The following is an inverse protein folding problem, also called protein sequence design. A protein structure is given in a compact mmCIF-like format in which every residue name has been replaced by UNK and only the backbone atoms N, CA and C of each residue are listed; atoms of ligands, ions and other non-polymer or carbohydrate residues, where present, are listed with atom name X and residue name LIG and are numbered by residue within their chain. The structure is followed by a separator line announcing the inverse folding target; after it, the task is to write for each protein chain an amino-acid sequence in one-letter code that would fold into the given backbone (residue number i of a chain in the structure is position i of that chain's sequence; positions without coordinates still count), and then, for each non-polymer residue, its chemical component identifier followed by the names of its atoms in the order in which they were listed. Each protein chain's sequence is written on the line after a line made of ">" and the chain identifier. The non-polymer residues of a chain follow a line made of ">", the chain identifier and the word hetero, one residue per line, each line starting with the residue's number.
data_IF_162276537849
#
_entry.id   IF_162276537849
#
_cell.length_a   1.000
_cell.length_b   1.000
_cell.length_c   1.000
_cell.angle_alpha   90.00
_cell.angle_beta   90.00
_cell.angle_gamma   90.00
#
_symmetry.space_group_name_H-M   'P 1'
#
loop_
_entity.id
_entity.type
_entity.pdbx_description
1 polymer ?
#
# COMPACT_ATOMS: atom_id res chain seq x y z
N UNK A 1 -11.15 -18.70 30.81
CA UNK A 1 -11.97 -19.79 29.99
C UNK A 1 -10.51 -18.63 29.08
N UNK A 2 -9.96 -19.99 27.91
CA UNK A 2 -9.14 -19.21 26.85
C UNK A 2 -9.84 -18.14 25.91
N UNK A 3 -9.28 -17.56 25.89
CA UNK A 3 -9.23 -15.88 24.69
C UNK A 3 -9.24 -16.83 22.66
N UNK A 4 -10.49 -16.47 22.40
CA UNK A 4 -11.11 -17.11 20.88
C UNK A 4 -10.31 -16.17 20.20
N UNK A 5 -9.45 -16.68 19.32
CA UNK A 5 -8.91 -15.85 18.15
C UNK A 5 -9.00 -16.27 17.06
N UNK A 6 -9.25 -16.10 16.10
CA UNK A 6 -9.38 -16.13 14.18
C UNK A 6 -8.28 -15.65 14.05
N UNK A 7 -7.23 -16.61 13.08
CA UNK A 7 -6.21 -16.25 12.04
C UNK A 7 -6.52 -16.30 11.14
N UNK A 8 -6.04 -15.05 10.13
CA UNK A 8 -6.04 -15.44 9.00
C UNK A 8 -5.10 -16.29 8.09
N UNK A 9 -5.21 -17.31 7.39
CA UNK A 9 -4.41 -18.48 7.15
C UNK A 9 -4.44 -18.51 5.43
N UNK A 10 -3.82 -17.77 5.01
CA UNK A 10 -3.51 -17.75 3.51
C UNK A 10 -2.53 -18.77 2.85
N UNK A 11 -2.55 -19.80 3.49
CA UNK A 11 -1.52 -20.77 2.76
C UNK A 11 -0.26 -20.40 2.89
N UNK A 12 0.37 -19.01 3.25
CA UNK A 12 1.52 -18.12 3.18
C UNK A 12 2.29 -18.80 4.61
N UNK A 13 3.26 -19.02 4.89
CA UNK A 13 4.23 -19.05 5.72
C UNK A 13 4.15 -18.51 7.17
N UNK A 14 4.21 -17.21 6.72
CA UNK A 14 3.68 -15.99 7.62
C UNK A 14 2.58 -16.20 8.65
N UNK A 15 1.44 -16.61 8.00
CA UNK A 15 0.23 -16.68 8.33
C UNK A 15 0.22 -18.59 9.42
N UNK A 16 0.80 -19.25 9.03
CA UNK A 16 1.04 -20.63 9.40
C UNK A 16 1.98 -20.64 10.59
N UNK A 17 3.03 -19.82 10.64
CA UNK A 17 3.48 -19.53 12.41
C UNK A 17 2.87 -18.39 13.00
N UNK A 18 2.24 -17.63 12.49
CA UNK A 18 1.57 -16.89 13.53
C UNK A 18 0.58 -17.90 13.75
N UNK A 19 -0.24 -18.98 13.72
CA UNK A 19 -1.10 -19.28 14.14
C UNK A 19 -0.65 -20.20 15.58
N UNK A 20 0.28 -21.18 14.84
CA UNK A 20 1.23 -21.80 16.00
C UNK A 20 1.56 -21.07 17.28
N UNK A 21 2.07 -20.04 17.07
CA UNK A 21 2.13 -18.65 18.19
C UNK A 21 1.19 -18.53 19.19
N UNK A 22 0.16 -18.34 18.24
CA UNK A 22 -1.10 -18.13 18.95
C UNK A 22 -1.52 -19.43 19.81
N UNK A 23 -1.01 -20.49 19.30
CA UNK A 23 -1.80 -21.89 20.33
C UNK A 23 -0.47 -22.26 21.36
N UNK A 24 1.17 -21.72 20.88
CA UNK A 24 1.96 -21.81 22.45
C UNK A 24 1.28 -20.62 23.32
N UNK A 25 1.03 -19.48 22.94
CA UNK A 25 0.55 -18.27 24.05
C UNK A 25 -0.49 -18.42 24.44
N UNK A 26 -1.22 -19.86 24.40
CA UNK A 26 -2.26 -20.60 25.32
C UNK A 26 -3.96 -19.80 24.76
N UNK A 27 -3.94 -19.15 23.69
CA UNK A 27 -5.08 -19.05 22.66
C UNK A 27 -6.10 -20.22 22.45
N UNK A 28 -6.94 -20.29 21.91
CA UNK A 28 -8.13 -20.66 21.39
C UNK A 28 -8.33 -20.55 20.04
N UNK A 29 -7.40 -21.17 19.00
CA UNK A 29 -7.37 -20.61 17.82
C UNK A 29 -8.39 -21.38 17.02
N UNK A 30 -8.88 -20.29 15.89
CA UNK A 30 -9.68 -21.21 15.29
C UNK A 30 -8.79 -20.21 13.42
N UNK A 31 -9.20 -20.61 12.11
CA UNK A 31 -8.38 -20.33 11.68
C UNK A 31 -9.56 -19.86 10.35
N UNK A 32 -9.22 -18.84 9.23
CA UNK A 32 -10.19 -18.59 8.53
C UNK A 32 -9.16 -18.44 7.04
N UNK A 33 -9.82 -19.01 6.11
CA UNK A 33 -9.28 -18.67 4.65
C UNK A 33 -10.46 -17.97 3.93
N UNK A 34 -10.06 -16.39 3.24
CA UNK A 34 -10.20 -16.02 2.41
C UNK A 34 -10.35 -16.09 0.76
N UNK A 35 -11.06 -16.27 0.25
CA UNK A 35 -11.56 -16.66 -1.21
C UNK A 35 -12.03 -15.31 -1.54
N UNK A 36 -10.31 -14.01 -2.60
CA UNK A 36 -11.08 -12.73 -2.24
C UNK A 36 -11.11 -12.78 -4.10
N UNK A 37 -10.77 -13.32 -4.61
CA UNK A 37 -10.58 -13.68 -6.44
C UNK A 37 -10.77 -14.94 -6.68
N UNK A 38 -12.17 -14.65 -7.63
CA UNK A 38 -12.42 -16.03 -8.66
C UNK A 38 -11.89 -15.50 -9.82
N UNK A 39 -11.41 -15.87 -10.80
CA UNK A 39 -11.39 -15.90 -11.96
C UNK A 39 -11.89 -15.96 -12.90
N UNK A 40 -13.47 -15.39 -13.29
CA UNK A 40 -14.42 -15.57 -14.18
C UNK A 40 -14.06 -15.36 -15.88
N UNK A 41 -13.19 -14.95 -16.06
CA UNK A 41 -12.51 -14.59 -17.60
C UNK A 41 -11.80 -15.51 -18.00
N UNK A 42 -12.65 -16.52 -19.46
CA UNK A 42 -11.77 -17.08 -20.17
C UNK A 42 -10.95 -16.89 -20.80
N UNK A 43 -10.00 -15.34 -20.70
CA UNK A 43 -9.21 -14.95 -21.35
C UNK A 43 -8.13 -14.72 -20.76
N UNK A 44 -7.59 -14.91 -19.39
CA UNK A 44 -6.85 -15.28 -18.60
C UNK A 44 -6.41 -16.55 -18.11
N UNK A 45 -5.96 -17.15 -18.68
CA UNK A 45 -5.56 -18.72 -18.25
C UNK A 45 -4.14 -17.97 -17.01
N UNK A 46 -4.47 -17.61 -16.17
CA UNK A 46 -3.93 -17.79 -14.68
C UNK A 46 -3.95 -18.80 -14.22
N UNK A 47 -2.79 -19.83 -13.62
CA UNK A 47 -3.27 -20.77 -13.04
C UNK A 47 -4.20 -20.23 -11.46
N UNK A 48 -5.22 -21.11 -11.11
CA UNK A 48 -6.21 -20.13 -9.94
C UNK A 48 -5.62 -20.58 -8.83
N UNK A 49 -4.80 -19.48 -8.51
CA UNK A 49 -3.65 -19.67 -7.01
C UNK A 49 -4.18 -20.21 -6.04
N UNK A 50 -5.91 -19.86 -5.66
CA UNK A 50 -6.27 -20.02 -4.33
C UNK A 50 -7.02 -21.22 -4.31
N UNK A 51 -6.93 -22.19 -4.78
CA UNK A 51 -7.16 -23.59 -5.02
C UNK A 51 -6.15 -24.02 -4.19
N UNK A 52 -4.45 -23.96 -4.62
CA UNK A 52 -3.52 -24.55 -4.25
C UNK A 52 -3.16 -24.01 -2.54
N UNK A 53 -3.79 -22.48 -2.42
CA UNK A 53 -3.46 -21.76 -1.14
C UNK A 53 -4.13 -22.63 -0.23
N UNK A 54 -5.60 -22.66 -0.33
CA UNK A 54 -6.06 -23.86 0.19
C UNK A 54 -6.26 -24.65 0.42
N UNK A 55 -5.49 -25.60 -0.38
CA UNK A 55 -4.67 -27.25 -0.07
C UNK A 55 -3.33 -26.50 1.08
N UNK A 56 -2.81 -26.16 0.82
CA UNK A 56 -1.80 -25.80 2.00
C UNK A 56 -2.42 -25.11 3.44
N UNK A 57 -3.15 -23.76 3.08
CA UNK A 57 -4.16 -24.05 4.34
C UNK A 57 -4.89 -25.48 5.25
N UNK A 58 -5.85 -26.26 4.43
CA UNK A 58 -5.87 -27.39 4.84
C UNK A 58 -5.16 -28.37 5.92
N UNK A 59 -4.10 -28.47 4.72
CA UNK A 59 -2.51 -28.86 5.51
C UNK A 59 -1.89 -28.31 6.91
N UNK A 60 -1.54 -27.30 7.02
CA UNK A 60 -1.14 -26.14 8.16
C UNK A 60 -2.31 -26.87 9.24
N UNK A 61 -3.95 -26.43 9.11
CA UNK A 61 -4.84 -26.26 9.70
C UNK A 61 -4.71 -27.51 10.56
N UNK A 62 -4.62 -29.00 9.42
CA UNK A 62 -4.49 -30.32 10.35
C UNK A 62 -3.73 -30.62 11.19
N UNK A 63 -1.98 -29.92 10.66
CA UNK A 63 -0.69 -30.57 10.92
C UNK A 63 -1.01 -29.57 12.79
N UNK A 64 -1.98 -28.05 12.74
CA UNK A 64 -2.14 -27.49 14.35
C UNK A 64 -3.15 -28.26 15.01
N UNK A 65 -3.66 -28.75 14.16
CA UNK A 65 -5.12 -29.19 15.13
C UNK A 65 -6.10 -27.95 15.24
N UNK A 66 -6.03 -27.16 14.29
CA UNK A 66 -6.93 -25.60 14.46
C UNK A 66 -8.32 -26.21 13.69
N UNK A 67 -9.48 -25.90 13.81
CA UNK A 67 -10.76 -25.70 12.67
C UNK A 67 -10.39 -24.60 11.93
N UNK A 68 -10.33 -25.09 10.44
CA UNK A 68 -10.71 -23.98 9.23
C UNK A 68 -11.66 -23.86 8.76
N UNK A 69 -12.26 -22.70 8.74
CA UNK A 69 -13.16 -21.94 8.07
C UNK A 69 -12.83 -21.14 6.50
N UNK A 70 -13.70 -21.61 5.33
CA UNK A 70 -13.44 -20.74 4.15
C UNK A 70 -14.97 -19.85 3.91
N UNK A 71 -14.62 -18.67 3.44
CA UNK A 71 -15.09 -17.82 3.28
C UNK A 71 -15.34 -16.98 1.94
N UNK A 72 -16.24 -16.90 1.40
CA UNK A 72 -15.52 -16.37 -0.25
C UNK A 72 -16.21 -14.73 -0.26
N UNK A 73 -15.09 -13.65 -0.31
CA UNK A 73 -15.21 -12.56 -0.33
C UNK A 73 -15.05 -12.07 -1.90
N UNK A 74 -15.14 -13.02 -2.47
CA UNK A 74 -15.02 -12.35 -4.46
C UNK A 74 -15.27 -11.25 -4.46
N UNK A 75 -17.01 -11.11 -4.69
CA UNK A 75 -17.22 -10.35 -5.06
C UNK A 75 -18.15 -8.78 -4.33
N UNK A 76 -17.31 -8.76 -2.90
CA UNK A 76 -17.05 -7.73 -1.95
C UNK A 76 -15.61 -6.99 -2.33
N UNK A 77 -14.75 -8.00 -2.73
CA UNK A 77 -13.34 -7.37 -3.29
C UNK A 77 -13.31 -7.18 -4.48
N UNK A 78 -14.41 -7.60 -5.54
CA UNK A 78 -14.66 -6.63 -7.02
C UNK A 78 -15.38 -5.30 -6.43
N UNK A 79 -16.15 -5.40 -5.95
CA UNK A 79 -16.97 -4.30 -5.78
C UNK A 79 -16.04 -3.29 -5.07
N UNK A 80 -15.39 -3.18 -4.13
CA UNK A 80 -14.84 -2.45 -3.20
C UNK A 80 -13.41 -2.36 -3.51
N UNK A 81 -12.93 -2.90 -4.21
CA UNK A 81 -10.87 -3.10 -4.47
C UNK A 81 -10.94 -2.94 -6.02
N UNK A 82 -11.84 -4.23 -6.76
CA UNK A 82 -11.37 -4.23 -8.44
C UNK A 82 -11.95 -2.91 -8.56
N UNK A 83 -12.99 -2.60 -8.78
CA UNK A 83 -13.54 -1.74 -9.25
C UNK A 83 -13.16 -0.06 -9.05
N UNK A 84 -12.95 -0.05 -7.92
CA UNK A 84 -11.84 1.14 -7.58
C UNK A 84 -10.68 1.47 -7.94
N UNK A 85 -10.03 0.18 -8.00
CA UNK A 85 -8.77 0.47 -9.04
C UNK A 85 -9.07 0.69 -10.41
N UNK A 86 -10.33 0.35 -11.33
CA UNK A 86 -10.33 0.17 -12.82
C UNK A 86 -10.51 2.06 -12.43
N UNK A 87 -11.20 2.64 -11.67
CA UNK A 87 -11.87 3.70 -12.15
C UNK A 87 -10.57 4.63 -11.40
N UNK A 88 -9.91 4.16 -10.22
CA UNK A 88 -8.58 5.61 -10.27
C UNK A 88 -7.55 5.29 -11.57
N UNK A 89 -7.23 4.36 -12.40
CA UNK A 89 -6.27 4.08 -13.35
C UNK A 89 -7.20 4.64 -14.54
N UNK A 90 -8.37 4.84 -14.60
CA UNK A 90 -9.06 5.53 -15.62
C UNK A 90 -8.73 7.23 -15.62
N UNK A 91 -8.69 7.45 -14.60
CA UNK A 91 -8.53 8.97 -14.17
C UNK A 91 -6.63 9.57 -13.94
N UNK A 92 -6.05 8.62 -14.26
CA UNK A 92 -4.93 8.56 -14.39
C UNK A 92 -3.62 8.69 -12.62
N UNK A 93 -4.60 7.93 -11.68
CA UNK A 93 -4.17 7.51 -10.64
C UNK A 93 -3.51 5.92 -10.44
N UNK A 94 -2.67 6.11 -9.61
CA UNK A 94 -1.92 4.82 -9.12
C UNK A 94 -2.55 4.39 -7.81
N UNK A 95 -3.49 3.76 -7.93
CA UNK A 95 -4.41 3.28 -6.34
C UNK A 95 -3.14 1.94 -5.87
N UNK A 96 -3.55 1.84 -4.71
CA UNK A 96 -2.77 0.67 -3.96
C UNK A 96 -4.26 -0.19 -3.58
N UNK A 97 -3.68 -1.14 -4.00
CA UNK A 97 -5.28 -2.30 -3.80
C UNK A 97 -4.81 -3.23 -2.58
N UNK A 98 -3.94 -3.44 -1.63
CA UNK A 98 -2.99 -3.44 -0.86
C UNK A 98 -3.56 -3.24 0.32
N UNK A 99 -3.43 -2.01 -0.03
CA UNK A 99 -4.30 -0.53 1.92
C UNK A 99 -5.51 -1.21 1.58
N UNK A 100 -6.18 -0.84 0.49
CA UNK A 100 -7.97 -1.19 0.30
C UNK A 100 -8.60 -2.29 0.83
N UNK A 101 -7.33 -3.71 0.42
CA UNK A 101 -8.48 -4.82 0.80
C UNK A 101 -7.81 -5.40 2.40
N UNK A 102 -6.95 -4.50 2.93
CA UNK A 102 -7.09 -4.54 4.15
C UNK A 102 -7.84 -3.70 5.19
N UNK A 103 -8.15 -2.52 4.51
CA UNK A 103 -9.03 -1.47 5.26
C UNK A 103 -11.10 -2.21 4.98
N UNK A 104 -11.00 -2.89 3.64
CA UNK A 104 -12.39 -3.11 3.15
C UNK A 104 -12.70 -3.88 3.65
N UNK A 105 -12.16 -5.50 3.14
CA UNK A 105 -11.89 -6.48 3.00
C UNK A 105 -11.69 -7.09 4.17
N UNK A 106 -10.49 -7.38 4.58
CA UNK A 106 -10.43 -8.58 5.21
C UNK A 106 -10.24 -7.81 7.09
N UNK A 107 -10.03 -6.86 7.43
CA UNK A 107 -10.36 -6.20 8.59
C UNK A 107 -11.92 -6.39 8.81
N UNK A 108 -12.96 -6.11 7.68
CA UNK A 108 -14.30 -5.88 7.84
C UNK A 108 -14.98 -8.20 8.78
N UNK A 109 -14.17 -8.40 7.20
CA UNK A 109 -14.49 -9.57 7.17
C UNK A 109 -14.12 -10.49 8.68
N UNK A 110 -12.95 -10.14 9.02
CA UNK A 110 -12.51 -10.41 10.43
C UNK A 110 -13.46 -10.26 11.30
N UNK A 111 -13.62 -8.89 11.44
CA UNK A 111 -14.47 -7.88 12.40
C UNK A 111 -15.97 -9.12 12.82
N UNK A 112 -16.31 -9.11 11.25
CA UNK A 112 -17.61 -9.66 11.43
C UNK A 112 -17.36 -11.16 12.15
N UNK A 113 -16.83 -11.79 11.24
CA UNK A 113 -16.48 -13.59 12.21
C UNK A 113 -16.61 -13.66 13.31
N UNK A 114 -15.32 -12.37 13.81
CA UNK A 114 -15.09 -12.48 15.09
C UNK A 114 -16.67 -12.17 16.00
N UNK A 115 -17.77 -11.24 15.36
CA UNK A 115 -18.76 -11.55 16.19
C UNK A 115 -19.36 -12.95 16.04
N UNK A 116 -19.09 -13.18 14.80
CA UNK A 116 -20.34 -14.31 14.41
C UNK A 116 -20.30 -15.53 15.35
N UNK A 117 -18.53 -15.42 16.09
CA UNK A 117 -17.97 -16.78 16.36
C UNK A 117 -18.20 -16.93 17.90
N UNK A 118 -18.20 -15.29 18.35
CA UNK A 118 -18.25 -14.73 19.53
C UNK A 118 -16.35 -15.08 19.58
N UNK A 119 -15.56 -14.97 19.08
CA UNK A 119 -14.51 -14.78 19.23
C UNK A 119 -13.68 -13.78 19.64
N UNK A 120 -12.74 -13.23 20.91
CA UNK A 120 -12.26 -12.00 21.19
C UNK A 120 -11.48 -11.29 20.74
N UNK A 121 -11.10 -12.00 19.60
CA UNK A 121 -10.00 -11.26 18.55
C UNK A 121 -9.33 -11.76 17.07
N UNK A 122 -9.26 -11.43 16.45
CA UNK A 122 -8.72 -11.88 15.19
C UNK A 122 -7.12 -11.63 15.21
N UNK A 123 -6.53 -12.27 14.08
CA UNK A 123 -4.96 -12.21 14.04
C UNK A 123 -4.54 -12.36 12.73
N UNK A 124 -3.11 -11.74 11.88
CA UNK A 124 -2.79 -11.89 10.90
C UNK A 124 -1.46 -12.65 10.73
N UNK A 125 -0.93 -12.73 9.69
CA UNK A 125 0.86 -13.22 9.74
C UNK A 125 1.37 -11.81 9.06
N UNK A 126 0.71 -10.50 9.16
CA UNK A 126 1.34 -8.80 9.47
C UNK A 126 2.87 -8.76 10.03
N UNK A 127 3.87 -8.41 9.18
CA UNK A 127 5.07 -7.83 10.38
C UNK A 127 4.52 -6.24 10.41
N UNK A 128 4.10 -6.34 11.58
CA UNK A 128 3.73 -5.14 12.55
C UNK A 128 3.43 -5.34 13.60
N UNK A 129 3.65 -4.52 14.77
CA UNK A 129 3.66 -5.04 16.08
C UNK A 129 2.40 -3.98 16.86
N UNK A 130 1.53 -4.37 17.98
CA UNK A 130 0.47 -3.40 18.23
C UNK A 130 1.16 -3.63 19.97
N UNK A 131 1.30 -2.44 20.23
CA UNK A 131 1.07 -2.05 21.73
C UNK A 131 -0.06 -1.12 22.73
N UNK A 132 -0.57 -1.44 23.36
CA UNK A 132 -1.99 -0.66 24.62
C UNK A 132 -1.03 0.34 25.48
N UNK A 133 -1.66 1.64 25.53
CA UNK A 133 -1.29 2.43 26.33
C UNK A 133 -2.51 3.03 26.89
N UNK A 134 -2.47 3.53 28.06
CA UNK A 134 -3.20 4.09 28.90
C UNK A 134 -3.33 5.73 28.59
N UNK A 135 -4.28 6.50 28.28
CA UNK A 135 -4.18 7.96 28.15
C UNK A 135 -5.11 8.46 28.37
N UNK A 136 -5.70 9.10 29.71
CA UNK A 136 -6.81 10.13 29.49
C UNK A 136 -7.69 8.86 30.27
N UNK A 137 -7.88 8.03 31.47
CA UNK A 137 -8.19 6.90 31.27
C UNK A 137 -8.98 5.89 30.22
N UNK A 138 -8.53 6.45 28.97
CA UNK A 138 -8.34 5.56 27.75
C UNK A 138 -7.80 4.59 27.22
N UNK A 139 -7.81 3.38 26.51
CA UNK A 139 -6.95 2.42 26.04
C UNK A 139 -6.70 3.02 24.64
N UNK A 140 -5.52 3.43 24.41
CA UNK A 140 -5.23 3.56 22.93
C UNK A 140 -4.52 2.35 22.38
N UNK A 141 -4.77 2.51 21.09
CA UNK A 141 -3.74 1.00 20.45
C UNK A 141 -2.98 1.72 19.26
N UNK A 142 -1.87 1.54 19.85
CA UNK A 142 -0.54 2.12 18.95
C UNK A 142 -0.21 0.90 18.16
N UNK A 143 -0.12 1.24 16.65
CA UNK A 143 0.66 0.57 15.57
C UNK A 143 1.92 1.23 15.53
N UNK A 144 2.34 0.08 15.72
CA UNK A 144 3.88 -0.02 15.48
C UNK A 144 4.57 -0.20 14.05
N UNK A 145 5.85 -0.37 13.52
CA UNK A 145 6.59 -0.74 12.64
C UNK A 145 7.30 -2.44 12.67
N UNK A 146 7.07 -3.35 12.44
CA UNK A 146 7.62 -4.86 12.59
C UNK A 146 8.84 -4.35 12.85
N UNK A 147 9.49 -5.57 13.67
CA UNK A 147 10.85 -5.39 13.88
C UNK A 147 12.08 -5.81 13.03
N UNK A 148 11.36 -6.78 11.77
CA UNK A 148 12.36 -6.46 10.67
C UNK A 148 11.89 -5.06 9.87
N UNK A 149 13.34 -4.76 9.17
CA UNK A 149 13.03 -3.36 8.67
C UNK A 149 12.79 -3.61 7.50
N UNK A 150 13.20 -5.04 6.65
CA UNK A 150 12.88 -5.02 5.41
C UNK A 150 11.63 -6.10 5.31
N UNK A 151 10.79 -6.37 6.15
CA UNK A 151 9.16 -6.48 6.23
C UNK A 151 8.34 -5.98 6.38
N UNK A 152 8.49 -4.57 7.45
CA UNK A 152 7.49 -4.14 7.99
C UNK A 152 6.49 -3.67 6.98
N UNK A 153 5.27 -3.99 7.66
CA UNK A 153 4.17 -4.37 6.90
C UNK A 153 3.25 -3.13 7.10
N UNK A 154 3.54 -2.14 8.19
CA UNK A 154 3.08 -1.54 8.83
C UNK A 154 2.29 -0.37 8.15
N UNK A 155 3.24 -0.19 6.83
CA UNK A 155 2.41 0.85 5.36
C UNK A 155 1.23 0.04 4.89
N UNK A 156 1.10 -1.42 4.91
CA UNK A 156 -0.08 -1.41 3.99
C UNK A 156 -1.14 -2.02 4.80
N UNK A 157 -1.19 -1.33 6.83
CA UNK A 157 -2.70 -0.79 7.69
C UNK A 157 -2.34 0.22 7.67
N UNK A 158 -1.77 1.24 6.94
CA UNK A 158 -1.76 2.53 7.49
C UNK A 158 -2.98 2.86 7.65
N UNK A 159 -4.31 2.24 6.83
CA UNK A 159 -5.68 2.83 7.42
C UNK A 159 -6.74 2.21 8.47
N UNK A 160 -5.49 1.06 9.19
CA UNK A 160 -6.55 0.67 10.47
C UNK A 160 -7.48 1.97 11.67
N UNK A 161 -8.81 1.53 11.71
CA UNK A 161 -8.95 2.34 12.62
C UNK A 161 -8.73 1.79 14.46
N UNK A 162 -8.78 2.57 15.37
CA UNK A 162 -8.80 2.20 16.82
C UNK A 162 -9.65 0.87 17.18
N UNK A 163 -10.62 0.89 16.60
CA UNK A 163 -11.81 -0.55 17.04
C UNK A 163 -11.26 -1.32 15.97
N UNK A 164 -10.85 -1.29 15.02
CA UNK A 164 -9.92 -2.68 14.10
C UNK A 164 -8.84 -2.92 15.06
N UNK A 165 -8.04 -2.16 15.50
CA UNK A 165 -6.93 -2.38 16.28
C UNK A 165 -7.03 -3.18 17.38
N UNK A 166 -8.13 -2.90 18.27
CA UNK A 166 -8.61 -3.31 19.70
C UNK A 166 -8.73 -4.43 19.39
N UNK A 167 -9.24 -4.85 17.80
CA UNK A 167 -9.41 -7.02 18.24
C UNK A 167 -8.25 -7.30 17.33
N UNK A 168 -7.40 -6.91 16.63
CA UNK A 168 -6.51 -7.22 16.43
C UNK A 168 -5.15 -7.65 16.54
N UNK A 169 -4.23 -9.04 16.84
CA UNK A 169 -3.07 -9.14 16.82
C UNK A 169 -2.30 -9.47 15.69
N UNK A 170 -0.74 -9.35 16.11
CA UNK A 170 0.20 -9.10 15.28
C UNK A 170 1.34 -10.30 15.34
N UNK A 171 0.90 -11.80 15.64
CA UNK A 171 1.91 -12.66 16.39
C UNK A 171 3.36 -12.58 15.58
N UNK A 172 3.69 -11.95 14.75
CA UNK A 172 5.01 -12.40 14.50
C UNK A 172 5.99 -10.78 14.20
N UNK A 173 5.35 -9.98 14.59
CA UNK A 173 6.01 -8.47 14.44
C UNK A 173 7.05 -8.18 14.92
N UNK A 174 7.49 -8.94 16.20
CA UNK A 174 8.83 -9.10 16.55
C UNK A 174 9.58 -10.05 16.04
N UNK A 175 9.42 -10.77 15.30
CA UNK A 175 10.15 -11.77 15.11
C UNK A 175 10.50 -11.30 13.10
N UNK A 176 11.86 -11.91 12.97
CA UNK A 176 12.52 -11.34 11.55
C UNK A 176 12.15 -12.91 10.87
N UNK A 177 11.91 -12.28 9.47
CA UNK A 177 11.74 -13.51 8.50
C UNK A 177 12.38 -14.89 8.60
N UNK A 178 13.95 -14.95 8.81
CA UNK A 178 14.79 -16.00 8.89
C UNK A 178 13.82 -16.91 10.08
N UNK A 179 13.55 -16.48 11.06
CA UNK A 179 13.32 -16.85 12.08
C UNK A 179 11.91 -17.70 11.76
N UNK A 180 10.75 -16.75 10.95
CA UNK A 180 9.73 -17.23 10.94
C UNK A 180 10.03 -18.31 10.19
N UNK A 181 10.77 -18.42 8.72
CA UNK A 181 10.98 -19.78 8.19
C UNK A 181 11.80 -20.56 8.88
N UNK A 182 12.23 -20.72 9.43
CA UNK A 182 13.05 -21.63 10.60
C UNK A 182 11.96 -22.69 11.49
N UNK A 183 11.57 -21.77 12.14
CA UNK A 183 10.10 -22.58 12.92
C UNK A 183 9.27 -23.20 12.20
N UNK A 184 8.83 -22.67 10.85
CA UNK A 184 7.63 -23.39 10.02
C UNK A 184 9.02 -24.70 9.09
N UNK A 185 9.88 -24.53 9.21
CA UNK A 185 10.59 -25.90 8.82
C UNK A 185 11.03 -26.97 10.37
N UNK A 186 11.05 -26.90 11.09
CA UNK A 186 11.26 -27.45 12.86
C UNK A 186 9.33 -27.89 12.68
N UNK A 187 8.74 -27.18 12.39
CA UNK A 187 7.45 -27.92 12.78
C UNK A 187 7.15 -28.60 11.59
N UNK A 188 7.85 -28.99 10.44
CA UNK A 188 7.33 -29.54 9.34
C UNK A 188 6.63 -28.99 8.48
N UNK A 189 5.90 -27.78 8.60
CA UNK A 189 4.56 -27.13 8.06
C UNK A 189 4.64 -27.16 6.49
N UNK A 190 3.86 -27.80 5.88
CA UNK A 190 3.49 -27.52 4.36
C UNK A 190 4.07 -26.24 3.85
N UNK A 191 3.82 -25.27 4.23
CA UNK A 191 4.15 -23.87 3.89
C UNK A 191 5.31 -23.31 4.19
N UNK A 192 5.84 -24.31 4.54
CA UNK A 192 7.95 -24.03 4.57
C UNK A 192 8.57 -23.45 3.90
N UNK A 193 8.85 -24.38 2.44
CA UNK A 193 9.72 -23.94 1.20
C UNK A 193 8.44 -22.83 0.52
N UNK A 194 7.20 -22.26 0.71
CA UNK A 194 6.41 -21.86 0.30
C UNK A 194 7.09 -20.31 -0.10
N UNK A 195 7.20 -19.78 -1.25
CA UNK A 195 7.85 -18.57 -1.63
C UNK A 195 6.61 -17.43 -1.58
N UNK A 196 7.34 -16.39 -0.71
CA UNK A 196 5.91 -15.06 -0.31
C UNK A 196 5.56 -14.81 -1.37
N UNK A 197 4.55 -14.65 -1.70
CA UNK A 197 3.17 -14.09 -2.87
C UNK A 197 3.60 -12.60 -3.29
N UNK A 198 3.93 -12.70 -5.01
CA UNK A 198 4.09 -11.71 -5.22
C UNK A 198 3.70 -11.12 -6.11
N UNK A 199 2.54 -9.83 -6.53
CA UNK A 199 1.95 -9.15 -7.45
C UNK A 199 0.56 -8.74 -6.47
N UNK A 200 -0.19 -7.93 -6.77
CA UNK A 200 -1.42 -7.57 -6.38
C UNK A 200 -1.93 -8.85 -5.65
N UNK A 201 -2.45 -8.11 -4.29
CA UNK A 201 -2.99 -9.39 -3.44
C UNK A 201 -4.44 -9.99 -3.93
N UNK A 202 -4.22 -11.04 -4.07
CA UNK A 202 -5.33 -12.31 -4.94
C UNK A 202 -5.31 -12.33 -6.37
N UNK A 203 -5.06 -11.60 -7.11
CA UNK A 203 -5.04 -11.63 -8.67
C UNK A 203 -3.84 -12.38 -8.88
N UNK A 204 -3.10 -13.10 -8.19
CA UNK A 204 -2.09 -13.48 -8.47
C UNK A 204 -0.74 -13.06 -9.55
N UNK A 205 -0.22 -14.25 -10.64
CA UNK A 205 0.85 -13.71 -11.01
C UNK A 205 0.74 -12.68 -12.70
N UNK A 206 -0.86 -12.44 -12.80
CA UNK A 206 -1.47 -11.43 -13.73
C UNK A 206 -0.67 -10.32 -13.41
N UNK A 207 0.23 -9.68 -15.11
CA UNK A 207 0.57 -8.25 -15.00
C UNK A 207 -0.39 -7.00 -14.67
N UNK A 208 -0.22 -5.83 -14.38
CA UNK A 208 -1.21 -4.86 -14.39
C UNK A 208 -1.72 -4.39 -15.12
N UNK A 209 -0.97 -3.98 -15.96
CA UNK A 209 -1.61 -3.84 -17.89
C UNK A 209 -2.62 -4.96 -18.24
N UNK A 210 -1.96 -6.12 -18.59
CA UNK A 210 -3.32 -7.11 -18.17
C UNK A 210 -4.20 -6.94 -17.96
N UNK A 211 -3.95 -6.97 -16.58
CA UNK A 211 -5.11 -7.01 -15.92
C UNK A 211 -6.14 -5.55 -15.95
N UNK A 212 -5.85 -4.85 -16.16
CA UNK A 212 -6.17 -3.21 -16.41
C UNK A 212 -6.97 -3.21 -17.97
N UNK A 213 -6.44 -3.86 -18.94
CA UNK A 213 -6.88 -4.40 -20.27
C UNK A 213 -8.11 -5.07 -20.29
N UNK A 214 -8.96 -5.93 -19.15
CA UNK A 214 -10.33 -5.98 -18.91
C UNK A 214 -11.22 -4.76 -18.62
N UNK A 215 -11.03 -4.11 -18.47
CA UNK A 215 -11.85 -2.99 -18.93
C UNK A 215 -11.81 -1.64 -19.16
N UNK A 216 -10.18 -1.15 -19.19
CA UNK A 216 -10.17 -0.39 -19.78
C UNK A 216 -9.61 -0.56 -21.25
N UNK A 217 -10.25 -0.17 -22.22
CA UNK A 217 -9.36 -0.08 -24.27
C UNK A 217 -8.13 0.53 -23.84
N UNK A 218 -7.52 0.11 -24.67
CA UNK A 218 -5.98 0.34 -25.30
C UNK A 218 -5.70 1.58 -26.06
N UNK A 219 -5.82 2.54 -26.20
CA UNK A 219 -5.66 3.85 -26.77
C UNK A 219 -4.10 4.41 -26.99
N UNK A 220 -4.02 4.71 -28.83
CA UNK A 220 -2.34 5.14 -28.90
C UNK A 220 -2.44 6.53 -28.50
N UNK A 221 -1.10 6.95 -28.26
CA UNK A 221 -0.71 8.57 -27.59
C UNK A 221 0.75 8.36 -27.36
N UNK A 222 1.13 10.08 -27.36
CA UNK A 222 2.54 10.33 -27.34
C UNK A 222 3.29 9.90 -26.16
N UNK A 223 4.77 9.72 -26.65
CA UNK A 223 5.39 9.48 -25.47
C UNK A 223 6.61 10.97 -25.93
N UNK A 224 6.58 11.58 -24.99
CA UNK A 224 7.43 12.65 -25.20
C UNK A 224 8.20 13.07 -24.11
N UNK A 225 9.82 13.17 -24.33
CA UNK A 225 10.93 13.79 -23.50
C UNK A 225 10.92 15.00 -23.40
N UNK A 226 11.49 15.58 -21.66
CA UNK A 226 11.55 16.94 -21.16
C UNK A 226 13.13 16.94 -20.79
N UNK A 227 13.57 17.85 -21.54
CA UNK A 227 14.73 17.80 -21.40
C UNK A 227 14.67 18.48 -19.36
N UNK A 228 16.26 18.28 -19.30
CA UNK A 228 16.17 18.48 -17.35
C UNK A 228 16.18 20.04 -18.02
N UNK A 229 15.96 21.40 -18.47
CA UNK A 229 16.29 22.60 -18.45
C UNK A 229 14.71 23.17 -18.45
N UNK A 230 14.01 22.13 -18.99
CA UNK A 230 12.60 22.57 -18.90
C UNK A 230 11.32 21.99 -17.58
N UNK A 231 12.44 21.96 -16.87
CA UNK A 231 11.96 21.27 -15.64
C UNK A 231 11.79 22.18 -14.86
N UNK A 232 10.44 22.94 -14.01
CA UNK A 232 9.92 24.33 -13.60
C UNK A 232 10.85 23.30 -12.31
N UNK A 233 11.44 24.33 -11.64
CA UNK A 233 12.39 24.23 -10.30
C UNK A 233 11.42 25.05 -8.91
N UNK A 234 10.45 24.60 -8.45
CA UNK A 234 9.69 24.71 -7.38
C UNK A 234 10.77 25.39 -5.93
N UNK A 235 11.43 24.78 -6.10
CA UNK A 235 12.85 25.78 -5.14
C UNK A 235 12.92 26.75 -4.93
N UNK A 236 13.13 27.44 -6.07
CA UNK A 236 13.77 28.43 -6.68
C UNK A 236 12.53 29.33 -6.81
N UNK A 237 11.71 28.93 -7.24
CA UNK A 237 9.96 29.92 -7.09
C UNK A 237 9.86 30.48 -5.52
N UNK A 238 10.03 29.27 -4.38
CA UNK A 238 9.54 29.92 -2.87
C UNK A 238 10.94 30.41 -2.46
N UNK A 239 11.68 30.96 -3.00
CA UNK A 239 12.99 32.06 -2.89
C UNK A 239 12.10 33.54 -2.98
N UNK A 240 11.51 33.73 -3.90
CA UNK A 240 10.51 35.06 -3.86
C UNK A 240 9.27 35.39 -3.29
N UNK A 241 9.21 34.28 -2.38
CA UNK A 241 7.34 34.09 -1.70
C UNK A 241 8.11 34.57 -0.25
N UNK A 242 7.41 35.61 0.72
CA UNK A 242 7.64 35.50 2.13
C UNK A 242 6.42 35.36 2.74
N UNK A 243 5.54 33.91 2.57
CA UNK A 243 4.02 33.92 3.04
C UNK A 243 4.30 32.31 2.81
N UNK A 244 4.42 31.99 4.14
CA UNK A 244 4.50 29.67 4.15
C UNK A 244 3.26 29.30 3.65
N UNK A 245 2.08 29.87 3.72
CA UNK A 245 1.02 28.88 2.81
C UNK A 245 1.63 29.02 1.28
N UNK A 246 1.85 29.92 0.42
CA UNK A 246 2.20 30.00 -0.61
C UNK A 246 3.45 29.32 -1.14
N UNK A 247 4.33 29.32 0.35
CA UNK A 247 5.38 28.23 0.04
C UNK A 247 5.54 26.82 -0.27
N UNK A 248 4.42 26.77 0.75
CA UNK A 248 4.18 25.20 1.19
C UNK A 248 3.06 24.87 -0.58
N UNK A 249 2.70 25.35 -0.65
CA UNK A 249 1.78 25.16 -2.17
C UNK A 249 2.50 25.29 -3.54
N UNK A 250 3.65 25.55 -3.45
CA UNK A 250 4.30 25.97 -4.54
C UNK A 250 5.27 24.44 -4.51
N UNK A 251 5.60 24.14 -3.49
CA UNK A 251 6.15 22.94 -3.03
C UNK A 251 6.03 21.56 -3.20
N UNK A 252 4.31 21.51 -3.20
CA UNK A 252 3.34 20.41 -2.91
C UNK A 252 2.43 20.38 -4.26
N UNK A 253 2.52 21.51 -5.03
CA UNK A 253 1.95 21.22 -6.56
C UNK A 253 2.32 19.88 -7.58
N UNK A 254 1.41 19.53 -8.03
CA UNK A 254 2.04 18.41 -9.37
C UNK A 254 2.28 19.49 -10.17
N UNK A 255 3.54 19.01 -11.02
CA UNK A 255 3.78 19.29 -11.81
C UNK A 255 3.02 19.36 -13.18
N UNK A 256 3.05 19.82 -14.42
CA UNK A 256 2.19 20.20 -15.48
C UNK A 256 3.10 20.42 -16.34
N UNK A 257 3.15 19.43 -17.35
CA UNK A 257 3.98 19.77 -18.68
C UNK A 257 2.96 19.69 -19.67
N UNK A 258 3.46 20.94 -20.84
CA UNK A 258 2.65 20.94 -22.35
C UNK A 258 3.42 19.85 -23.21
N UNK A 259 2.85 19.65 -23.98
CA UNK A 259 3.64 18.91 -25.86
C UNK A 259 4.38 19.84 -26.11
N UNK A 260 4.87 21.10 -26.17
CA UNK A 260 5.60 21.96 -26.52
C UNK A 260 6.95 22.07 -25.68
N UNK A 261 7.01 21.22 -24.59
CA UNK A 261 7.77 21.22 -23.29
C UNK A 261 9.12 20.24 -23.75
N UNK A 262 8.65 19.73 -24.32
CA UNK A 262 9.49 18.52 -24.85
C UNK A 262 9.57 18.12 -26.75
N UNK A 263 10.08 16.88 -26.48
CA UNK A 263 10.11 16.35 -28.04
C UNK A 263 9.20 14.81 -27.99
N UNK A 264 8.65 14.21 -29.38
CA UNK A 264 7.91 12.97 -29.41
C UNK A 264 9.08 12.48 -29.73
N UNK A 265 9.02 11.24 -28.92
CA UNK A 265 10.06 10.02 -28.89
C UNK A 265 9.66 8.37 -28.94
N UNK A 266 8.42 8.27 -28.93
CA UNK A 266 7.64 7.18 -29.36
C UNK A 266 6.35 7.21 -29.01
N UNK A 267 5.43 6.12 -28.97
CA UNK A 267 4.13 6.10 -29.11
C UNK A 267 3.89 4.74 -27.59
N UNK A 268 2.84 5.24 -27.09
CA UNK A 268 2.36 3.87 -25.61
C UNK A 268 0.63 3.77 -25.73
N UNK A 269 0.38 2.49 -25.33
CA UNK A 269 -1.33 1.80 -25.89
C UNK A 269 -1.83 2.37 -24.85
N UNK A 270 -1.65 3.75 -24.09
CA UNK A 270 -2.58 4.24 -22.92
C UNK A 270 -2.00 4.94 -21.49
N UNK A 271 -2.24 6.32 -21.75
CA UNK A 271 -1.32 6.51 -20.46
C UNK A 271 -2.06 6.16 -19.07
N UNK A 272 -3.04 5.55 -18.85
CA UNK A 272 -3.24 4.84 -17.84
C UNK A 272 -2.30 3.83 -17.01
N UNK A 273 -2.38 3.09 -18.02
CA UNK A 273 -0.82 2.21 -17.98
C UNK A 273 0.51 2.14 -17.44
N UNK A 274 0.80 3.28 -17.35
CA UNK A 274 1.71 4.10 -16.63
C UNK A 274 2.05 4.94 -15.61
N UNK A 275 2.97 4.23 -14.47
CA UNK A 275 3.17 4.91 -13.21
C UNK A 275 4.14 6.11 -13.18
N UNK A 276 4.21 7.02 -12.55
CA UNK A 276 5.56 7.82 -12.38
C UNK A 276 6.75 7.16 -11.76
N UNK A 277 7.69 7.36 -12.31
CA UNK A 277 8.81 6.71 -12.16
C UNK A 277 9.10 5.46 -12.81
N UNK A 278 7.98 4.83 -13.68
CA UNK A 278 7.97 3.71 -13.62
C UNK A 278 9.26 3.77 -15.62
N UNK A 279 9.68 2.53 -15.28
CA UNK A 279 10.97 2.46 -16.63
C UNK A 279 10.65 1.58 -18.01
N UNK A 280 9.94 0.40 -17.26
CA UNK A 280 9.84 -0.86 -18.11
C UNK A 280 8.06 -0.59 -19.41
N UNK A 281 8.09 -0.90 -20.08
CA UNK A 281 7.02 -1.41 -21.04
C UNK A 281 6.87 0.59 -21.59
N UNK A 282 7.63 1.02 -21.97
CA UNK A 282 8.22 1.81 -23.10
C UNK A 282 8.05 2.00 -24.01
N UNK A 283 8.96 0.69 -24.48
CA UNK A 283 9.29 0.36 -25.78
C UNK A 283 10.65 1.47 -26.40
N UNK A 284 10.88 2.36 -25.87
CA UNK A 284 11.52 3.47 -26.87
C UNK A 284 13.04 3.27 -26.47
N UNK A 285 13.90 2.75 -27.72
CA UNK A 285 14.85 2.58 -27.97
C UNK A 285 15.83 4.00 -28.40
N UNK A 286 17.42 4.29 -28.30
CA UNK A 286 18.12 5.02 -28.98
C UNK A 286 18.75 6.44 -28.28
N UNK A 287 17.89 5.94 -26.47
CA UNK A 287 18.73 7.07 -25.93
C UNK A 287 19.80 7.11 -25.24
N UNK A 288 20.59 8.00 -24.90
CA UNK A 288 21.90 7.76 -23.94
C UNK A 288 21.68 7.18 -22.64
N UNK A 289 20.78 7.71 -21.89
CA UNK A 289 20.25 6.90 -20.48
C UNK A 289 19.19 6.04 -20.55
N UNK A 290 18.57 5.61 -19.87
CA UNK A 290 17.31 5.05 -19.63
C UNK A 290 16.08 5.89 -19.43
N UNK A 291 14.30 5.68 -20.07
CA UNK A 291 14.00 6.60 -19.82
C UNK A 291 12.95 6.50 -18.60
N UNK A 292 12.38 7.44 -18.18
CA UNK A 292 11.69 7.25 -16.90
C UNK A 292 10.12 7.80 -16.94
N UNK A 293 9.03 7.68 -17.04
CA UNK A 293 8.06 8.80 -16.76
C UNK A 293 8.03 9.25 -15.50
N UNK A 294 8.14 10.75 -15.80
CA UNK A 294 8.17 12.11 -14.90
C UNK A 294 6.61 12.67 -14.64
N UNK A 295 5.61 12.18 -15.21
CA UNK A 295 4.24 12.56 -15.59
C UNK A 295 3.21 11.86 -16.87
N UNK A 296 1.97 12.09 -16.35
CA UNK A 296 0.93 11.45 -17.25
C UNK A 296 -0.10 12.54 -17.28
N UNK A 297 -0.63 13.01 -18.72
CA UNK A 297 -1.65 13.59 -19.50
C UNK A 297 -2.72 12.61 -19.88
N UNK A 298 -4.20 12.02 -18.89
CA UNK A 298 -4.97 11.32 -19.39
C UNK A 298 -5.55 11.77 -20.46
N UNK A 299 -5.70 13.35 -20.13
CA UNK A 299 -7.01 13.95 -21.28
C UNK A 299 -6.70 13.94 -22.60
N UNK A 300 -5.13 14.30 -22.44
CA UNK A 300 -3.99 13.93 -23.89
C UNK A 300 -3.65 12.91 -24.11
N UNK A 301 -3.93 11.71 -23.80
CA UNK A 301 -3.38 10.57 -23.64
C UNK A 301 -2.07 10.66 -23.92
N UNK A 302 -1.38 11.29 -22.91
CA UNK A 302 0.15 11.71 -23.37
C UNK A 302 0.92 11.16 -22.51
N UNK A 303 2.46 10.60 -22.14
CA UNK A 303 3.35 9.88 -21.25
C UNK A 303 4.36 11.20 -21.34
N UNK A 304 5.09 11.58 -20.37
CA UNK A 304 5.96 12.29 -20.50
C UNK A 304 7.42 11.73 -19.71
N UNK A 305 8.27 11.81 -20.36
CA UNK A 305 9.41 11.08 -20.11
C UNK A 305 10.55 11.95 -19.79
N UNK A 306 11.63 11.14 -18.85
CA UNK A 306 12.95 11.65 -18.92
C UNK A 306 13.89 11.01 -18.76
N UNK A 307 15.35 11.46 -19.41
CA UNK A 307 16.46 10.17 -19.23
C UNK A 307 17.00 10.25 -17.81
N UNK A 308 17.67 9.03 -17.54
CA UNK A 308 18.26 8.82 -16.36
C UNK A 308 17.92 9.00 -15.04
N UNK A 309 18.20 8.58 -14.04
CA UNK A 309 17.28 8.20 -12.50
C UNK A 309 17.83 8.96 -12.11
N UNK A 310 18.28 10.89 -12.11
CA UNK A 310 18.80 11.50 -11.70
C UNK A 310 17.71 12.91 -12.22
N UNK A 311 16.67 12.56 -13.80
CA UNK A 311 16.09 13.95 -13.91
C UNK A 311 15.20 14.41 -12.65
N UNK A 312 15.35 15.64 -12.53
CA UNK A 312 14.96 16.34 -11.99
C UNK A 312 13.43 16.31 -11.78
N UNK A 313 12.73 15.85 -12.94
CA UNK A 313 11.55 15.64 -13.50
C UNK A 313 11.01 14.67 -12.25
N UNK A 314 11.76 14.04 -11.62
CA UNK A 314 11.08 12.92 -11.21
C UNK A 314 11.65 13.48 -9.42
N UNK A 315 11.77 13.67 -8.94
CA UNK A 315 12.02 14.72 -7.82
C UNK A 315 11.33 15.97 -7.71
N UNK A 316 10.11 15.65 -5.96
CA UNK A 316 9.61 16.79 -5.59
C UNK A 316 9.62 16.73 -3.91
N UNK A 317 9.93 18.37 -3.88
CA UNK A 317 9.89 18.21 -2.41
C UNK A 317 8.64 18.36 -1.34
N UNK A 318 7.59 18.18 -1.97
CA UNK A 318 6.09 17.57 -1.32
C UNK A 318 4.85 17.24 -2.26
N UNK A 319 4.35 16.52 -1.10
CA UNK A 319 2.79 16.45 -1.93
C UNK A 319 1.46 16.84 -0.93
N UNK A 320 0.69 16.61 -1.56
CA UNK A 320 -1.09 16.99 -0.81
C UNK A 320 -1.58 15.63 -0.73
N UNK A 321 -2.73 16.25 0.14
CA UNK A 321 -3.98 15.06 0.30
C UNK A 321 -4.85 15.92 1.28
N UNK A 322 -6.12 15.82 0.53
CA UNK A 322 -7.24 16.23 0.58
C UNK A 322 -7.84 15.99 1.79
N UNK A 323 -8.68 16.78 2.50
CA UNK A 323 -9.31 16.47 3.98
C UNK A 323 -10.12 15.00 3.86
N UNK A 324 -10.79 14.54 2.92
CA UNK A 324 -11.16 13.53 3.10
C UNK A 324 -10.57 11.72 3.05
N UNK A 325 -9.33 12.33 2.29
CA UNK A 325 -8.61 11.38 2.02
C UNK A 325 -7.49 11.27 3.36
N UNK A 326 -7.51 12.08 4.47
CA UNK A 326 -6.99 12.01 5.80
C UNK A 326 -6.97 11.15 6.76
N UNK A 327 -6.68 10.08 6.84
CA UNK A 327 -6.80 8.97 8.17
C UNK A 327 -6.08 9.49 9.27
N UNK A 328 -6.06 8.90 10.37
CA UNK A 328 -5.64 9.27 11.57
C UNK A 328 -5.58 8.07 12.75
N UNK A 329 -4.64 7.23 12.97
CA UNK A 329 -4.59 6.05 13.44
C UNK A 329 -4.92 6.29 15.40
N UNK A 330 -3.90 7.72 14.82
CA UNK A 330 -4.27 8.54 16.39
C UNK A 330 -4.85 9.74 16.64
N UNK A 331 -6.34 9.60 16.46
CA UNK A 331 -7.21 10.89 16.12
C UNK A 331 -7.09 11.61 17.30
N UNK A 332 -6.04 11.08 18.89
CA UNK A 332 -5.85 12.06 20.09
C UNK A 332 -4.60 12.68 19.85
N UNK A 333 -4.10 12.44 18.64
CA UNK A 333 -2.53 13.14 17.94
C UNK A 333 -2.62 13.96 16.71
N UNK A 334 -4.58 14.01 16.05
CA UNK A 334 -4.72 14.46 14.49
C UNK A 334 -4.17 16.18 14.93
N UNK A 335 -3.34 16.71 14.05
CA UNK A 335 -3.40 17.94 13.52
C UNK A 335 -4.48 18.95 13.78
N UNK A 336 -4.87 20.17 14.27
CA UNK A 336 -5.36 21.12 14.01
C UNK A 336 -5.26 22.01 12.50
N UNK A 337 -6.42 22.73 12.16
CA UNK A 337 -6.29 23.54 11.20
C UNK A 337 -5.45 24.66 11.81
N UNK A 338 -4.21 25.18 10.52
CA UNK A 338 -3.00 26.10 10.86
C UNK A 338 -1.36 25.33 11.82
N UNK A 339 -1.88 23.99 12.73
CA UNK A 339 -1.24 23.55 13.15
C UNK A 339 -0.17 22.45 12.40
N UNK A 340 1.26 22.45 12.34
CA UNK A 340 2.55 22.00 12.04
C UNK A 340 3.18 21.47 12.65
N UNK A 341 4.03 19.71 12.60
CA UNK A 341 4.97 19.21 13.52
C UNK A 341 5.52 17.97 12.19
N UNK A 342 6.63 18.06 12.86
CA UNK A 342 7.82 17.08 12.01
C UNK A 342 7.87 15.43 12.40
N UNK A 343 7.58 15.05 11.35
CA UNK A 343 7.44 13.44 11.37
C UNK A 343 8.20 13.10 10.46
N UNK A 344 8.15 11.23 10.42
CA UNK A 344 8.96 10.76 9.51
C UNK A 344 7.87 9.98 8.36
N UNK A 345 8.26 10.10 7.25
CA UNK A 345 7.06 9.57 6.51
C UNK A 345 7.71 8.61 4.97
N UNK A 346 7.09 7.48 4.53
CA UNK A 346 7.29 6.94 3.37
C UNK A 346 5.77 7.33 2.57
N UNK A 347 5.75 6.81 0.97
CA UNK A 347 4.96 7.56 0.25
C UNK A 347 4.73 5.69 -0.42
N UNK A 348 5.84 5.04 -0.28
CA UNK A 348 6.04 3.66 -1.17
C UNK A 348 6.26 2.16 0.08
N UNK A 349 5.82 1.21 -0.19
CA UNK A 349 6.35 0.18 0.49
C UNK A 349 7.61 0.12 0.31
N UNK A 350 8.54 -0.22 1.47
CA UNK A 350 9.90 -0.60 1.65
C UNK A 350 10.97 0.84 1.08
N UNK A 351 10.10 1.77 1.02
CA UNK A 351 10.78 3.38 0.98
C UNK A 351 11.64 3.28 2.34
N UNK A 352 12.62 3.91 2.93
CA UNK A 352 13.21 4.66 3.71
C UNK A 352 12.60 5.51 4.57
N UNK A 353 11.85 5.62 5.69
CA UNK A 353 11.55 6.95 6.47
C UNK A 353 12.22 8.14 6.22
N UNK A 354 11.88 9.18 5.65
CA UNK A 354 12.09 10.55 5.25
C UNK A 354 11.50 11.41 6.51
N UNK A 355 12.67 12.36 6.70
CA UNK A 355 11.75 13.84 7.45
C UNK A 355 11.07 13.90 6.44
N UNK A 356 10.22 14.87 7.34
CA UNK A 356 9.26 15.87 6.83
C UNK A 356 8.39 16.89 7.55
N UNK A 357 8.24 18.26 7.47
CA UNK A 357 6.68 18.98 7.93
C UNK A 357 5.52 18.22 7.62
N UNK A 358 4.60 18.21 8.24
CA UNK A 358 3.30 17.90 7.77
C UNK A 358 2.39 19.24 8.17
N UNK A 359 1.87 19.98 7.82
CA UNK A 359 1.39 21.06 7.99
C UNK A 359 -0.67 21.05 7.17
N UNK A 360 -1.22 21.12 8.45
CA UNK A 360 -2.76 21.08 8.47
C UNK A 360 -3.03 22.11 7.60
N UNK A 361 -3.93 22.40 7.01
CA UNK A 361 -4.81 23.60 6.53
C UNK A 361 -6.52 23.55 6.34
N UNK A 362 -7.14 24.02 5.99
CA UNK A 362 -8.32 24.47 5.72
C UNK A 362 -8.81 23.29 4.46
N UNK A 363 -7.93 23.28 3.52
CA UNK A 363 -8.09 22.72 2.07
C UNK A 363 -7.68 21.03 2.13
N UNK A 364 -6.58 20.87 3.58
CA UNK A 364 -5.78 19.13 3.60
C UNK A 364 -4.53 19.71 4.33
N UNK A 365 -4.02 18.45 3.92
CA UNK A 365 -2.66 18.28 4.58
C UNK A 365 -1.68 18.16 3.27
N UNK A 366 -0.61 19.01 4.23
CA UNK A 366 0.39 19.36 2.96
C UNK A 366 1.89 18.78 3.99
N UNK A 367 2.46 17.47 2.65
CA UNK A 367 3.16 17.28 3.25
C UNK A 367 5.19 17.75 2.75
N UNK A 368 6.17 18.41 3.73
CA UNK A 368 6.89 19.17 2.66
C UNK A 368 8.13 17.87 3.77
N UNK A 369 8.71 17.53 2.64
CA UNK A 369 9.93 16.28 2.83
C UNK A 369 11.35 17.60 2.67
N UNK A 370 12.15 16.71 3.85
CA UNK A 370 13.68 17.92 4.00
C UNK A 370 14.45 17.74 2.70
N UNK A 371 14.41 16.14 1.91
CA UNK A 371 15.34 16.04 0.84
C UNK A 371 13.94 15.33 -0.29
N UNK A 372 14.37 16.54 -1.70
CA UNK A 372 13.45 15.92 -2.60
C UNK A 372 12.90 14.17 -2.72
N UNK A 373 11.70 13.92 -3.09
CA UNK A 373 11.29 12.35 -3.00
C UNK A 373 11.38 11.92 -4.93
N UNK A 374 11.40 10.58 -4.71
CA UNK A 374 11.48 9.99 -6.02
C UNK A 374 10.08 9.72 -6.51
N UNK A 375 9.55 10.00 -7.32
CA UNK A 375 8.37 9.38 -8.19
C UNK A 375 7.04 9.80 -7.13
N UNK A 376 6.58 10.65 -6.58
CA UNK A 376 5.66 10.79 -5.97
C UNK A 376 4.07 10.86 -6.76
N UNK A 377 3.58 9.84 -6.91
CA UNK A 377 1.94 9.20 -8.10
C UNK A 377 0.85 9.70 -7.29
N UNK A 378 0.26 10.17 -7.83
CA UNK A 378 -1.36 10.78 -7.22
C UNK A 378 -2.28 9.20 -7.00
N UNK A 379 -2.97 8.98 -6.02
CA UNK A 379 -3.72 7.20 -5.85
C UNK A 379 -3.11 6.72 -4.92
N UNK A 380 -1.52 6.87 -4.69
CA UNK A 380 -0.56 6.38 -3.64
C UNK A 380 -1.18 6.74 -2.29
N UNK A 381 -0.91 5.90 -1.41
CA UNK A 381 -0.42 6.57 0.07
C UNK A 381 0.88 6.96 0.85
N UNK A 382 0.53 8.16 1.26
CA UNK A 382 1.83 8.75 2.20
C UNK A 382 1.17 7.91 3.62
N UNK A 383 2.64 7.85 4.67
CA UNK A 383 2.07 6.97 5.73
C UNK A 383 3.15 8.25 6.41
N UNK A 384 2.64 8.35 7.87
CA UNK A 384 3.81 9.36 8.68
C UNK A 384 3.36 8.61 9.81
N UNK A 385 4.53 8.82 11.17
CA UNK A 385 5.43 8.02 11.95
C UNK A 385 5.90 9.25 13.05
N UNK A 386 5.82 8.70 13.92
CA UNK A 386 6.72 9.11 15.22
C UNK A 386 7.72 7.82 15.52
N UNK A 387 9.15 8.14 15.37
CA UNK A 387 9.93 6.95 15.46
C UNK A 387 9.31 5.94 14.88
N UNK A 388 8.80 4.44 15.55
CA UNK A 388 8.36 3.38 14.78
C UNK A 388 6.89 3.39 14.44
N UNK A 389 5.98 4.44 15.40
CA UNK A 389 4.72 4.05 15.73
C UNK A 389 3.87 4.92 14.60
N UNK A 390 3.09 3.99 13.76
CA UNK A 390 2.37 4.55 12.75
C UNK A 390 1.29 5.62 13.38
N UNK A 391 1.20 7.12 12.92
CA UNK A 391 -0.08 7.87 13.33
C UNK A 391 -0.45 7.71 12.55
N UNK A 392 -0.58 8.09 10.95
CA UNK A 392 -1.81 8.32 10.06
C UNK A 392 -1.37 8.31 8.92
N UNK A 393 -2.44 8.52 8.08
CA UNK A 393 -1.67 8.21 6.41
C UNK A 393 -2.98 9.06 5.37
N UNK A 394 -2.90 8.79 4.15
CA UNK A 394 -3.77 9.26 3.26
C UNK A 394 -3.46 9.32 1.56
N UNK A 395 -4.41 9.69 0.94
CA UNK A 395 -4.59 9.18 -0.90
C UNK A 395 -3.57 10.77 -1.01
N UNK A 396 -2.44 10.28 -1.70
CA UNK A 396 -1.79 11.77 -2.29
C UNK A 396 -3.16 12.04 -3.48
N UNK A 397 -3.43 13.23 -3.67
CA UNK A 397 -4.15 13.79 -4.49
C UNK A 397 -2.99 14.95 -5.76
#
# INVERSE_FOLDING_TARGET
>A
MKKKVIIGLSGGVDSSVAAYLLQIQGFDVEALFMINWKDSSVTLRGDCSWEEDLIVAKLVAKKLGIKLHVVDSSDAYMKKVADYMFSEYEKGLTPNPDVLCNREIKFDVFIDRVKEIGADYFATGHYCRKEEIEKDGKIIYRLLAGSDPNKDQSYFLCQLSQQQLKYALFPIGDIIKPKVRKIAKELDLASAEKKDSQGICFVGKVDLPTFLQQKLAPKKGDIIEIPKQNVPNEIEMTKKVYDLEKEIKILCRERKYKPEDGKVVGQHNGAHYFTIGQRKGLDVGGTPEALFVISTDIQKNIIYVGQGKKHSGLYRKGLFIKNEDIHWIRPDLKLKDGESDNYLARIRYRQELQKTTIYMKTKGLYIVFDNPQRGISPGQFAAWYKEEELLGSGVIS
#
